data_IF_343574634215
#
_entry.id   IF_343574634215
#
_cell.length_a   1.000
_cell.length_b   1.000
_cell.length_c   1.000
_cell.angle_alpha   90.00
_cell.angle_beta   90.00
_cell.angle_gamma   90.00
#
_symmetry.space_group_name_H-M   'P 1'
#
loop_
_entity.id
_entity.type
_entity.pdbx_description
1 polymer ?
#
# COMPACT_ATOMS: atom_id res chain seq x y z
N UNK A 1 -1.21 25.14 4.96
CA UNK A 1 -2.37 24.04 5.79
C UNK A 1 -3.60 24.01 5.95
N UNK A 2 -4.74 25.22 5.92
CA UNK A 2 -6.27 25.00 5.87
C UNK A 2 -6.49 24.09 4.69
N UNK A 3 -6.23 23.84 3.54
CA UNK A 3 -6.55 23.15 2.96
C UNK A 3 -6.40 21.61 3.75
N UNK A 4 -5.00 20.78 4.21
CA UNK A 4 -5.40 19.97 4.28
C UNK A 4 -6.15 19.79 5.68
N UNK A 5 -6.41 20.41 6.93
CA UNK A 5 -7.12 20.42 7.65
C UNK A 5 -8.81 20.06 7.13
N UNK A 6 -9.12 21.02 6.47
CA UNK A 6 -10.52 21.12 5.80
C UNK A 6 -10.56 19.48 5.35
N UNK A 7 -9.82 18.82 4.31
CA UNK A 7 -10.14 17.71 4.00
C UNK A 7 -9.86 16.63 4.57
N UNK A 8 -9.10 16.66 5.52
CA UNK A 8 -9.08 15.39 6.90
C UNK A 8 -10.79 15.59 7.42
N UNK A 9 -11.15 17.19 7.82
CA UNK A 9 -12.27 17.45 8.82
C UNK A 9 -13.83 16.48 7.23
N UNK A 10 -13.54 16.88 6.57
CA UNK A 10 -14.86 17.04 5.52
C UNK A 10 -14.77 15.56 4.84
N UNK A 11 -13.66 14.68 4.86
CA UNK A 11 -13.46 13.50 4.46
C UNK A 11 -14.63 12.45 4.05
N UNK A 12 -15.95 12.58 4.99
CA UNK A 12 -16.44 11.70 5.28
C UNK A 12 -17.92 12.18 4.55
N UNK A 13 -17.95 13.23 4.26
CA UNK A 13 -19.20 13.65 3.19
C UNK A 13 -18.72 13.32 1.94
N UNK A 14 -20.51 12.38 1.54
CA UNK A 14 -20.68 12.44 -0.29
C UNK A 14 -19.90 12.39 -0.90
N UNK A 15 -20.09 13.97 -1.22
CA UNK A 15 -19.48 14.45 -2.04
C UNK A 15 -17.77 14.55 -2.33
N UNK A 16 -17.17 14.00 -1.19
CA UNK A 16 -15.53 14.67 -0.79
C UNK A 16 -15.07 12.68 -1.14
N UNK A 17 -15.98 11.66 -1.43
CA UNK A 17 -15.27 10.10 -1.30
C UNK A 17 -15.40 9.77 -2.72
N UNK A 18 -14.31 9.51 -2.92
CA UNK A 18 -14.37 8.32 -4.35
C UNK A 18 -14.68 6.70 -3.98
N UNK A 19 -15.50 6.54 -4.80
CA UNK A 19 -16.29 5.25 -4.79
C UNK A 19 -16.10 4.52 -6.10
N UNK A 20 -15.41 4.98 -7.00
CA UNK A 20 -14.98 4.14 -8.21
C UNK A 20 -13.71 3.67 -7.99
N UNK A 21 -12.43 4.32 -7.46
CA UNK A 21 -11.35 4.58 -7.62
C UNK A 21 -10.24 4.72 -8.64
N UNK A 22 -10.92 5.77 -9.21
CA UNK A 22 -10.68 6.75 -10.69
C UNK A 22 -11.74 8.21 -10.97
N UNK A 23 -10.95 8.83 -9.90
CA UNK A 23 -12.55 9.90 -9.01
C UNK A 23 -11.51 11.44 -11.07
N UNK A 24 -10.73 10.60 -11.67
CA UNK A 24 -10.02 11.49 -12.89
C UNK A 24 -10.01 10.94 -13.82
N UNK A 25 -10.52 10.11 -14.31
CA UNK A 25 -10.31 9.05 -15.62
C UNK A 25 -9.01 8.84 -16.00
N UNK A 26 -8.22 8.30 -15.21
CA UNK A 26 -6.68 8.47 -15.22
C UNK A 26 -6.42 7.08 -16.35
N UNK A 27 -4.82 7.49 -16.60
CA UNK A 27 -4.79 6.39 -17.48
C UNK A 27 -4.07 5.27 -17.29
N UNK A 28 -3.39 5.09 -16.09
CA UNK A 28 -2.09 4.27 -15.41
C UNK A 28 -3.09 3.11 -14.37
N UNK A 29 -2.11 2.48 -13.99
CA UNK A 29 -2.89 1.32 -13.49
C UNK A 29 -2.93 1.36 -11.77
N UNK A 30 -2.89 2.78 -11.41
CA UNK A 30 -2.86 3.07 -9.62
C UNK A 30 -4.67 3.47 -9.97
N UNK A 31 -4.99 3.82 -10.74
CA UNK A 31 -6.31 4.11 -11.00
C UNK A 31 -7.36 2.96 -11.22
N UNK A 32 -6.85 2.13 -11.71
CA UNK A 32 -7.53 0.71 -11.82
C UNK A 32 -7.58 -0.38 -9.97
N UNK A 33 -7.16 0.25 -9.47
CA UNK A 33 -7.29 -0.14 -7.90
C UNK A 33 -8.60 0.44 -6.96
N UNK A 34 -9.10 -0.03 -5.79
CA UNK A 34 -10.60 0.43 -5.21
C UNK A 34 -9.77 1.91 -4.40
N UNK A 35 -10.61 2.60 -4.05
CA UNK A 35 -10.36 3.79 -2.89
C UNK A 35 -11.10 3.27 -1.87
N UNK A 36 -10.27 3.27 -0.31
CA UNK A 36 -8.71 2.89 -0.68
C UNK A 36 -8.39 1.69 -1.24
N UNK A 37 -7.02 1.57 -1.94
CA UNK A 37 -6.65 0.25 -2.38
C UNK A 37 -6.41 -0.98 -0.82
N UNK A 38 -6.42 -2.08 -1.72
CA UNK A 38 -6.40 -3.50 -0.33
C UNK A 38 -4.86 -3.35 -0.39
N UNK A 39 -4.66 -4.16 0.73
CA UNK A 39 -3.04 -4.25 1.43
C UNK A 39 -2.09 -5.37 0.12
N UNK A 40 -2.91 -5.76 -0.66
CA UNK A 40 -2.18 -6.59 -2.12
C UNK A 40 -2.37 -5.62 -3.27
N UNK A 41 -2.45 -4.80 -2.89
CA UNK A 41 -3.59 -3.72 -4.41
C UNK A 41 -4.00 -4.31 -5.55
N UNK A 42 -3.34 -5.41 -6.11
CA UNK A 42 -4.04 -5.90 -7.02
C UNK A 42 -4.03 -7.80 -7.02
N UNK A 43 -5.40 -7.92 -6.49
CA UNK A 43 -5.56 -9.20 -6.11
C UNK A 43 -5.12 -10.67 -7.30
N UNK A 44 -5.12 -10.30 -9.04
CA UNK A 44 -4.72 -10.31 -10.12
C UNK A 44 -3.50 -9.67 -10.82
N UNK A 45 -2.46 -10.29 -10.85
CA UNK A 45 -1.38 -9.20 -11.82
C UNK A 45 -2.01 -8.86 -13.01
N UNK A 46 -2.04 -7.54 -13.34
CA UNK A 46 -2.85 -7.05 -14.59
C UNK A 46 -1.61 -7.71 -15.48
N UNK A 47 -2.34 -7.52 -16.92
CA UNK A 47 -1.78 -8.06 -17.96
C UNK A 47 -1.42 -6.15 -18.53
N UNK A 48 -0.10 -6.21 -18.85
CA UNK A 48 -0.25 -5.03 -19.88
C UNK A 48 0.43 -5.21 -21.47
N UNK A 49 -0.46 -4.25 -22.19
CA UNK A 49 0.17 -4.86 -23.77
C UNK A 49 0.44 -2.92 -23.96
N UNK A 50 0.17 -1.69 -23.62
CA UNK A 50 0.55 -0.39 -24.19
C UNK A 50 1.29 0.14 -22.42
N UNK A 51 1.97 1.49 -22.76
CA UNK A 51 2.41 2.35 -21.67
C UNK A 51 0.90 3.11 -20.75
N UNK A 52 -0.43 3.42 -21.45
CA UNK A 52 -1.39 3.81 -20.95
C UNK A 52 -2.19 2.56 -20.77
N UNK A 53 -1.61 1.61 -19.70
CA UNK A 53 -2.32 0.35 -19.50
C UNK A 53 -4.32 0.63 -19.29
N UNK A 54 -4.13 1.30 -18.11
CA UNK A 54 -5.76 1.51 -17.38
C UNK A 54 -6.59 1.94 -18.91
N UNK A 55 -6.09 3.21 -19.79
CA UNK A 55 -7.01 3.33 -20.60
C UNK A 55 -7.18 2.32 -21.35
N UNK A 56 -6.31 1.63 -22.33
CA UNK A 56 -6.56 0.43 -22.80
C UNK A 56 -7.85 -0.76 -22.06
N UNK A 57 -7.39 -0.93 -20.92
CA UNK A 57 -8.55 -1.93 -20.23
C UNK A 57 -9.22 -1.39 -20.49
N UNK A 58 -9.98 0.01 -20.46
CA UNK A 58 -11.38 0.73 -20.15
C UNK A 58 -11.64 0.48 -21.51
N UNK A 59 -10.73 0.98 -22.62
CA UNK A 59 -11.39 0.94 -24.26
C UNK A 59 -11.79 -0.79 -24.23
N UNK A 60 -11.45 -2.00 -23.52
CA UNK A 60 -11.36 -3.37 -24.03
C UNK A 60 -13.21 -3.50 -23.58
N UNK A 61 -13.86 -4.10 -24.31
CA UNK A 61 -15.01 -4.32 -24.16
C UNK A 61 -15.20 -6.11 -23.97
N UNK A 62 -13.87 -6.58 -23.94
CA UNK A 62 -14.05 -8.30 -23.65
C UNK A 62 -14.51 -8.31 -22.52
N UNK A 63 -16.07 -9.60 -22.74
CA UNK A 63 -16.09 -10.56 -21.50
C UNK A 63 -15.13 -11.14 -20.56
N UNK A 64 -14.81 -10.20 -19.61
CA UNK A 64 -13.90 -11.24 -18.77
C UNK A 64 -14.30 -11.83 -18.14
N UNK A 65 -13.60 -12.98 -18.15
CA UNK A 65 -14.00 -14.16 -17.31
C UNK A 65 -13.68 -14.07 -15.55
N UNK A 66 -15.07 -14.90 -14.53
CA UNK A 66 -14.79 -14.50 -13.20
C UNK A 66 -13.25 -15.21 -13.00
N UNK A 67 -12.91 -14.03 -12.07
CA UNK A 67 -11.40 -13.59 -11.44
C UNK A 67 -10.79 -15.62 -10.66
N UNK A 68 -10.12 -16.19 -10.85
CA UNK A 68 -9.52 -16.99 -9.91
C UNK A 68 -9.01 -16.57 -8.67
N UNK A 69 -9.09 -16.59 -7.40
CA UNK A 69 -8.41 -16.05 -6.68
C UNK A 69 -7.25 -17.29 -6.00
N UNK A 70 -6.39 -16.72 -5.46
CA UNK A 70 -5.49 -17.52 -4.65
C UNK A 70 -5.36 -16.59 -3.59
N UNK A 71 -4.43 -17.47 -2.55
CA UNK A 71 -3.38 -17.13 -1.43
C UNK A 71 -2.33 -16.15 -2.00
N UNK A 72 -2.79 -14.93 -1.21
CA UNK A 72 -1.36 -13.79 -1.12
C UNK A 72 -1.00 -13.79 -0.09
N UNK A 73 0.57 -13.95 -0.70
CA UNK A 73 1.63 -13.76 0.67
C UNK A 73 2.05 -12.35 0.66
N UNK A 74 2.04 -12.27 1.88
CA UNK A 74 2.60 -10.27 1.84
C UNK A 74 3.73 -10.38 3.62
N UNK A 75 4.40 -9.73 3.23
CA UNK A 75 5.59 -9.30 4.18
C UNK A 75 4.90 -8.71 5.79
N UNK A 76 5.41 -9.00 6.65
CA UNK A 76 5.03 -8.68 8.04
C UNK A 76 5.66 -7.24 8.57
N UNK A 77 5.36 -6.68 9.57
CA UNK A 77 5.89 -5.12 10.14
C UNK A 77 6.89 -5.68 10.81
N UNK A 78 7.98 -4.90 10.93
CA UNK A 78 9.07 -4.79 11.43
C UNK A 78 9.75 -3.86 11.83
N UNK A 79 10.10 -3.83 13.53
CA UNK A 79 10.61 -2.48 13.86
C UNK A 79 12.11 -2.36 13.95
N UNK A 80 12.84 -3.51 13.26
CA UNK A 80 14.17 -2.98 13.06
C UNK A 80 14.83 -2.18 12.50
N UNK A 81 13.94 -1.65 11.12
CA UNK A 81 14.25 -0.40 10.78
C UNK A 81 14.21 0.91 11.46
N UNK A 82 13.46 0.96 12.53
CA UNK A 82 12.76 2.06 13.46
C UNK A 82 14.19 2.25 14.76
N UNK A 83 14.47 1.01 14.96
CA UNK A 83 15.40 0.68 16.09
C UNK A 83 16.91 1.18 15.63
N UNK A 84 17.16 0.67 14.39
CA UNK A 84 18.57 1.07 13.99
C UNK A 84 18.48 2.56 13.37
N UNK A 85 17.87 3.18 12.95
CA UNK A 85 17.53 4.48 12.69
C UNK A 85 17.82 5.70 14.05
N UNK A 86 17.38 5.09 14.78
CA UNK A 86 17.25 5.55 16.75
C UNK A 86 19.02 5.50 16.80
N UNK A 87 19.87 4.14 16.93
CA UNK A 87 20.99 4.38 16.86
C UNK A 87 21.73 4.89 15.93
N UNK A 88 21.44 5.21 14.35
CA UNK A 88 22.03 6.25 13.82
C UNK A 88 21.92 7.51 14.32
N UNK A 89 20.58 7.95 14.41
CA UNK A 89 20.58 9.66 14.92
C UNK A 89 21.51 9.53 16.31
N UNK A 90 21.34 8.64 17.51
CA UNK A 90 22.23 8.83 18.49
C UNK A 90 24.02 8.92 18.00
N UNK A 91 24.28 8.27 16.93
CA UNK A 91 25.68 8.15 16.64
C UNK A 91 25.55 9.51 15.87
N UNK A 92 24.68 10.28 15.05
CA UNK A 92 24.78 11.55 14.52
C UNK A 92 24.81 12.65 15.23
N UNK A 93 24.29 12.52 16.52
CA UNK A 93 24.28 13.32 17.60
C UNK A 93 25.65 13.66 18.51
N UNK A 94 25.78 12.10 19.10
CA UNK A 94 27.11 12.22 19.32
C UNK A 94 28.55 12.93 18.64
N UNK A 95 28.61 12.04 17.28
CA UNK A 95 29.32 12.39 16.47
C UNK A 95 30.40 13.92 15.93
N UNK A 96 28.77 14.82 16.40
CA UNK A 96 29.09 16.56 16.30
C UNK A 96 29.42 16.67 17.59
N UNK A 97 28.77 16.61 18.67
CA UNK A 97 29.14 16.95 20.08
C UNK A 97 30.42 16.40 20.42
N UNK A 98 31.29 15.56 19.83
CA UNK A 98 32.39 14.62 20.54
C UNK A 98 32.52 13.81 21.26
N UNK A 99 30.92 12.80 21.80
CA UNK A 99 30.63 12.45 22.56
C UNK A 99 31.23 10.39 22.56
N UNK A 100 32.45 10.57 22.12
CA UNK A 100 33.12 9.13 21.66
C UNK A 100 32.49 8.03 22.10
N UNK A 101 32.04 7.96 23.46
CA UNK A 101 31.17 6.60 24.31
C UNK A 101 30.42 6.25 23.19
N UNK A 102 29.17 7.55 23.51
CA UNK A 102 27.82 7.37 22.97
C UNK A 102 27.94 6.64 21.13
N UNK A 103 28.83 7.65 20.70
CA UNK A 103 29.15 7.19 19.52
C UNK A 103 29.17 5.65 19.02
N UNK A 104 30.00 4.81 19.78
CA UNK A 104 30.41 3.91 19.79
C UNK A 104 29.25 3.03 19.82
N UNK A 105 28.33 3.46 21.39
CA UNK A 105 27.61 2.51 21.65
C UNK A 105 26.06 2.68 20.18
N UNK A 106 26.05 3.79 19.84
CA UNK A 106 25.26 3.89 18.59
C UNK A 106 25.28 3.49 17.17
N UNK A 107 26.81 3.22 16.92
CA UNK A 107 27.54 2.29 15.88
C UNK A 107 27.59 1.02 16.03
N UNK A 108 27.45 0.47 17.05
CA UNK A 108 27.73 -0.88 18.46
C UNK A 108 26.10 -1.49 17.70
N UNK A 109 24.68 -0.36 18.67
CA UNK A 109 23.55 -0.95 18.66
C UNK A 109 22.96 -1.10 17.15
N UNK A 110 23.17 -0.04 15.92
CA UNK A 110 22.95 0.40 14.86
C UNK A 110 23.10 -0.95 14.03
N UNK A 111 24.66 -1.81 14.21
CA UNK A 111 25.45 -3.17 13.56
C UNK A 111 24.81 -4.16 14.19
N UNK A 112 24.76 -3.78 15.56
CA UNK A 112 23.51 -4.85 15.95
C UNK A 112 22.39 -5.15 15.84
N UNK A 113 21.47 -4.49 15.52
CA UNK A 113 20.47 -4.63 15.24
C UNK A 113 20.07 -5.39 13.87
N UNK A 114 20.62 -4.79 12.66
CA UNK A 114 21.03 -5.26 11.41
C UNK A 114 21.25 -6.68 11.72
N UNK A 115 22.77 -6.95 12.10
CA UNK A 115 22.69 -8.46 12.67
C UNK A 115 21.77 -9.16 12.93
N UNK A 116 21.16 -9.08 13.95
CA UNK A 116 20.18 -9.13 14.75
C UNK A 116 18.90 -9.65 13.92
N UNK A 117 18.60 -8.55 13.11
CA UNK A 117 17.63 -8.90 12.07
C UNK A 117 18.01 -9.97 11.01
N UNK A 118 18.89 -10.11 10.79
CA UNK A 118 19.39 -10.76 9.29
C UNK A 118 19.82 -12.36 10.22
N UNK A 119 19.27 -12.75 11.06
CA UNK A 119 18.79 -13.90 11.51
C UNK A 119 17.52 -14.51 11.82
N UNK A 120 16.56 -13.39 12.16
CA UNK A 120 15.37 -13.91 11.96
C UNK A 120 14.71 -13.79 10.43
N UNK A 121 14.13 -15.81 10.87
CA UNK A 121 13.16 -15.75 9.86
C UNK A 121 11.97 -15.45 10.07
N UNK A 122 11.93 -14.39 9.03
CA UNK A 122 10.35 -14.02 9.28
C UNK A 122 9.62 -14.38 7.47
N UNK A 123 8.63 -15.66 7.72
CA UNK A 123 8.35 -16.47 6.48
C UNK A 123 6.82 -15.38 6.00
N UNK A 124 6.92 -13.94 6.56
CA UNK A 124 5.51 -13.11 6.16
C UNK A 124 3.89 -14.07 6.28
N UNK A 125 2.65 -13.47 5.88
CA UNK A 125 1.69 -13.98 6.05
C UNK A 125 1.19 -14.22 5.33
N UNK A 126 0.09 -15.02 5.03
CA UNK A 126 -1.09 -15.20 3.75
C UNK A 126 -2.30 -14.60 3.90
N UNK A 127 -2.86 -13.77 3.05
CA UNK A 127 -4.22 -13.32 2.81
C UNK A 127 -5.04 -14.84 2.33
N UNK A 128 -5.81 -14.90 2.74
CA UNK A 128 -6.87 -16.62 2.14
C UNK A 128 -7.40 -15.88 0.98
N UNK A 129 -7.46 -16.39 -0.34
CA UNK A 129 -8.21 -16.78 -1.54
C UNK A 129 -9.09 -16.11 -0.96
N UNK A 130 -10.37 -16.72 -0.14
CA UNK A 130 -11.54 -16.81 0.20
C UNK A 130 -11.56 -15.38 0.89
N UNK A 131 -10.99 -14.71 1.64
CA UNK A 131 -10.94 -13.07 1.94
C UNK A 131 -10.40 -12.17 1.01
N UNK A 132 -9.53 -12.20 -0.21
CA UNK A 132 -9.17 -11.70 -1.13
C UNK A 132 -10.71 -11.58 -2.01
N UNK A 133 -11.62 -12.74 -2.73
CA UNK A 133 -12.92 -13.01 -2.80
C UNK A 133 -13.47 -12.05 -2.16
N UNK A 134 -14.10 -11.97 -1.27
CA UNK A 134 -14.95 -11.14 -0.27
C UNK A 134 -14.78 -9.67 -0.10
N UNK A 135 -13.22 -9.48 -0.53
CA UNK A 135 -13.00 -7.70 -0.58
C UNK A 135 -13.12 -7.34 -2.28
N UNK A 136 -12.87 -8.23 -3.09
CA UNK A 136 -13.37 -7.87 -4.52
C UNK A 136 -14.57 -8.15 -5.10
N UNK A 137 -15.52 -8.84 -4.42
CA UNK A 137 -16.68 -8.81 -4.81
C UNK A 137 -17.91 -7.83 -3.62
N UNK A 138 -16.78 -7.21 -2.66
CA UNK A 138 -17.72 -6.01 -2.33
C UNK A 138 -17.05 -4.58 -2.73
N UNK A 139 -16.43 -4.94 -4.00
CA UNK A 139 -16.00 -3.60 -4.54
C UNK A 139 -16.70 -4.07 -5.84
N UNK A 140 -16.76 -4.83 -6.54
CA UNK A 140 -17.67 -4.58 -8.02
C UNK A 140 -19.07 -4.68 -7.17
N UNK A 141 -19.77 -4.78 -6.28
CA UNK A 141 -20.88 -4.62 -5.64
C UNK A 141 -21.26 -2.84 -6.00
N UNK A 142 -20.14 -2.74 -5.46
CA UNK A 142 -20.12 -0.88 -5.04
C UNK A 142 -20.04 -0.12 -6.07
N UNK A 143 -19.41 -0.45 -7.66
CA UNK A 143 -18.99 -0.10 -8.62
C UNK A 143 -20.20 -0.70 -9.24
N UNK A 144 -20.79 -1.69 -10.09
CA UNK A 144 -21.75 -1.74 -9.94
C UNK A 144 -23.71 -0.92 -10.15
N UNK A 145 -23.50 -0.63 -8.70
CA UNK A 145 -24.56 0.12 -8.08
C UNK A 145 -24.48 1.61 -8.22
N UNK A 146 -23.00 2.05 -8.68
CA UNK A 146 -23.09 3.42 -8.98
C UNK A 146 -22.49 3.97 -10.43
N UNK A 147 -22.94 2.76 -11.21
CA UNK A 147 -22.84 2.62 -12.68
C UNK A 147 -24.11 2.85 -13.09
N UNK A 148 -25.51 2.26 -11.91
CA UNK A 148 -26.85 2.57 -12.30
C UNK A 148 -27.67 3.59 -12.30
N UNK A 149 -27.20 4.12 -11.24
CA UNK A 149 -27.68 5.63 -10.65
C UNK A 149 -27.13 6.94 -11.43
N UNK A 150 -25.73 6.79 -12.61
CA UNK A 150 -25.64 8.16 -13.58
C UNK A 150 -26.28 7.84 -14.52
N UNK A 151 -27.25 6.47 -14.84
CA UNK A 151 -28.13 6.13 -16.13
C UNK A 151 -29.45 6.37 -15.94
#
# INVERSE_FOLDING_TARGET
>A
MLQIVVSIRDRNLPENRDLTGDPWDGHTLEWATSSPPPSYNFAIIPTVHKLDAFTDMKADKSVQAKPVYRDIHMPSNTSAGLIAAMFSLVLGFAGVWHIWWLAIIGLVGSIGTVIVYSFQKNEGYYIPAAEVAAIEEKRSGAGAQLAMEVD
#
